data_IF_695877837308
#
_entry.id   IF_695877837308
#
_cell.length_a   1.000
_cell.length_b   1.000
_cell.length_c   1.000
_cell.angle_alpha   90.00
_cell.angle_beta   90.00
_cell.angle_gamma   90.00
#
_symmetry.space_group_name_H-M   'P 1'
#
loop_
_entity.id
_entity.type
_entity.pdbx_description
1 polymer ?
#
# COMPACT_ATOMS: atom_id res chain seq x y z
N UNK A 1 8.26 43.00 -12.72
CA UNK A 1 8.75 41.44 -12.83
C UNK A 1 8.62 40.87 -11.48
N UNK A 2 7.89 40.65 -10.54
CA UNK A 2 8.23 40.49 -8.85
C UNK A 2 6.55 40.13 -8.50
N UNK A 3 5.48 38.71 -8.89
CA UNK A 3 4.57 38.80 -8.19
C UNK A 3 4.11 37.49 -8.29
N UNK A 4 5.43 36.08 -7.62
CA UNK A 4 4.82 34.80 -7.99
C UNK A 4 5.54 34.51 -6.43
N UNK A 5 5.24 34.70 -5.01
CA UNK A 5 5.72 34.14 -3.94
C UNK A 5 4.44 34.32 -2.74
N UNK A 6 3.06 34.14 -2.94
CA UNK A 6 2.71 34.35 -2.07
C UNK A 6 1.45 33.42 -2.44
N UNK A 7 1.60 32.00 -2.25
CA UNK A 7 0.75 30.87 -1.88
C UNK A 7 1.41 30.03 -1.43
N UNK A 8 1.99 30.34 -0.18
CA UNK A 8 2.84 28.93 0.69
C UNK A 8 2.32 29.29 2.38
N UNK A 9 2.02 30.52 2.64
CA UNK A 9 1.82 30.81 4.25
C UNK A 9 0.56 30.54 4.60
N UNK A 10 -0.54 29.84 4.70
CA UNK A 10 -1.98 29.59 5.66
C UNK A 10 -1.99 28.32 6.13
N UNK A 11 -1.26 27.61 6.58
CA UNK A 11 -1.50 26.08 6.94
C UNK A 11 -0.47 26.05 8.60
N UNK A 12 -1.73 27.05 9.40
CA UNK A 12 -0.72 26.41 10.67
C UNK A 12 -1.63 26.46 11.87
N UNK A 13 -2.19 25.60 12.18
CA UNK A 13 -3.08 25.80 13.20
C UNK A 13 -2.70 24.40 14.68
N UNK A 14 -1.91 25.01 15.33
CA UNK A 14 -0.86 24.65 16.29
C UNK A 14 -2.34 23.24 17.27
N UNK A 15 -2.32 22.14 17.48
CA UNK A 15 -1.74 21.24 18.01
C UNK A 15 -1.91 19.88 18.51
N UNK A 16 -1.83 19.28 17.07
CA UNK A 16 -2.02 18.14 16.41
C UNK A 16 -0.57 18.09 15.98
N UNK A 17 0.44 18.46 15.42
CA UNK A 17 1.42 18.76 14.32
C UNK A 17 2.35 18.04 13.90
N UNK A 18 2.91 17.14 14.93
CA UNK A 18 4.00 16.64 14.12
C UNK A 18 3.53 15.00 12.93
N UNK A 19 2.67 14.31 13.03
CA UNK A 19 2.26 13.65 11.76
C UNK A 19 1.89 14.36 10.76
N UNK A 20 1.74 16.04 11.03
CA UNK A 20 0.95 16.60 9.82
C UNK A 20 2.43 17.09 8.98
N UNK A 21 2.94 17.46 9.43
CA UNK A 21 4.67 18.04 8.95
C UNK A 21 5.01 17.29 8.25
N UNK A 22 5.54 16.43 8.61
CA UNK A 22 6.30 15.09 7.62
C UNK A 22 5.10 14.91 6.55
N UNK A 23 3.81 14.52 6.64
CA UNK A 23 3.20 14.35 5.83
C UNK A 23 3.19 15.45 4.32
N UNK A 24 3.09 16.51 5.12
CA UNK A 24 3.00 17.98 3.97
C UNK A 24 4.17 18.05 3.70
N UNK A 25 5.85 17.77 4.19
CA UNK A 25 7.13 17.71 3.66
C UNK A 25 7.19 16.98 2.64
N UNK A 26 6.45 15.19 3.00
CA UNK A 26 6.87 14.62 2.06
C UNK A 26 6.26 14.88 0.35
N UNK A 27 4.71 15.23 0.99
CA UNK A 27 3.96 15.84 -0.44
C UNK A 27 4.97 16.56 -1.15
N UNK A 28 5.28 17.82 -0.05
CA UNK A 28 6.51 18.53 -0.90
C UNK A 28 7.26 18.54 -1.62
N UNK A 29 7.85 17.04 -1.20
CA UNK A 29 9.12 16.68 -1.95
C UNK A 29 8.40 15.81 -3.61
N UNK A 30 7.49 15.53 -3.52
CA UNK A 30 6.88 15.12 -4.85
C UNK A 30 6.81 15.91 -5.56
N UNK A 31 6.69 15.81 -7.16
CA UNK A 31 6.24 16.06 -8.14
C UNK A 31 5.07 17.09 -8.32
N UNK A 32 5.18 18.07 -9.00
CA UNK A 32 3.83 18.99 -8.78
C UNK A 32 2.76 18.31 -9.33
N UNK A 33 2.98 17.43 -10.11
CA UNK A 33 1.45 16.46 -10.82
C UNK A 33 0.73 15.51 -9.83
N UNK A 34 1.98 15.10 -9.05
CA UNK A 34 1.68 14.09 -7.70
C UNK A 34 0.45 15.06 -6.62
N UNK A 35 1.32 16.64 -6.57
CA UNK A 35 0.14 17.29 -5.49
C UNK A 35 -0.75 17.90 -6.38
N UNK A 36 -1.06 18.38 -6.90
CA UNK A 36 -2.42 18.10 -7.82
C UNK A 36 -3.32 17.28 -8.10
N UNK A 37 -2.62 15.94 -7.68
CA UNK A 37 -3.30 14.44 -8.00
C UNK A 37 -4.31 14.55 -6.55
N UNK A 38 -2.86 14.86 -5.30
CA UNK A 38 -3.10 14.59 -4.65
C UNK A 38 -4.39 15.56 -4.00
N UNK A 39 -4.66 16.69 -4.26
CA UNK A 39 -5.82 18.15 -4.32
C UNK A 39 -6.61 17.28 -4.67
N UNK A 40 -6.84 16.82 -6.19
CA UNK A 40 -7.96 16.12 -7.08
C UNK A 40 -8.71 15.19 -6.01
N UNK A 41 -7.57 14.55 -5.54
CA UNK A 41 -8.37 13.29 -5.01
C UNK A 41 -9.16 13.53 -3.57
N UNK A 42 -8.41 14.27 -3.06
CA UNK A 42 -9.21 14.66 -1.63
C UNK A 42 -10.81 15.28 -2.05
N UNK A 43 -10.98 15.77 -2.97
CA UNK A 43 -11.92 17.00 -3.53
C UNK A 43 -12.87 15.89 -4.37
N UNK A 44 -12.42 14.50 -4.66
CA UNK A 44 -13.58 13.58 -5.59
C UNK A 44 -14.21 12.95 -4.93
N UNK A 45 -14.08 12.77 -3.12
CA UNK A 45 -14.58 11.77 -2.41
C UNK A 45 -14.84 12.54 -1.07
N UNK A 46 -15.77 13.03 -0.54
CA UNK A 46 -16.24 13.60 0.99
C UNK A 46 -15.67 13.00 1.93
N UNK A 47 -15.67 11.54 2.38
CA UNK A 47 -15.05 11.13 2.96
C UNK A 47 -13.66 11.14 3.56
N UNK A 48 -12.93 11.22 1.95
CA UNK A 48 -11.46 11.33 2.28
C UNK A 48 -11.59 13.12 2.62
N UNK A 49 -11.98 13.80 2.01
CA UNK A 49 -12.41 15.14 2.60
C UNK A 49 -12.36 15.60 3.82
N UNK A 50 -12.70 15.05 4.33
CA UNK A 50 -13.34 15.12 6.06
C UNK A 50 -12.15 14.24 6.76
N UNK A 51 -12.18 13.07 6.12
CA UNK A 51 -10.34 13.03 7.37
C UNK A 51 -9.38 13.84 6.66
N UNK A 52 -9.22 14.20 5.56
CA UNK A 52 -7.93 15.63 5.25
C UNK A 52 -8.07 16.79 6.46
N UNK A 53 -9.20 17.17 6.68
CA UNK A 53 -9.88 18.27 7.32
C UNK A 53 -9.35 17.86 8.67
N UNK A 54 -10.13 16.38 9.14
CA UNK A 54 -9.67 16.11 10.44
C UNK A 54 -8.18 15.86 11.10
N UNK A 55 -7.58 16.46 10.01
CA UNK A 55 -5.86 15.92 10.28
C UNK A 55 -5.96 14.42 10.45
N UNK A 56 -6.93 13.79 9.73
CA UNK A 56 -6.48 11.95 9.59
C UNK A 56 -5.77 11.52 8.61
N UNK A 57 -4.59 12.35 8.49
CA UNK A 57 -3.72 12.03 7.03
C UNK A 57 -3.60 10.46 6.46
N UNK A 58 -2.88 9.67 7.16
CA UNK A 58 -2.91 8.30 6.91
C UNK A 58 -3.99 7.64 6.90
N UNK A 59 -5.44 8.01 7.19
CA UNK A 59 -6.63 7.13 7.44
C UNK A 59 -7.13 7.95 5.78
N UNK A 60 -7.00 8.98 5.55
CA UNK A 60 -7.36 9.77 4.00
C UNK A 60 -6.41 8.88 3.32
N UNK A 61 -5.04 8.49 3.06
CA UNK A 61 -4.07 7.78 2.05
C UNK A 61 -4.92 6.57 1.92
N UNK A 62 -5.19 5.94 2.68
CA UNK A 62 -5.22 4.20 2.89
C UNK A 62 -6.67 4.08 2.46
N UNK A 63 -7.66 5.51 2.75
CA UNK A 63 -8.63 5.57 2.42
C UNK A 63 -9.61 4.18 1.15
N UNK A 64 -10.59 3.52 1.33
CA UNK A 64 -10.89 2.56 0.55
C UNK A 64 -12.02 1.85 0.68
N UNK A 65 -12.87 1.81 -0.29
CA UNK A 65 -14.19 1.44 -0.47
C UNK A 65 -14.41 0.85 -1.79
N UNK A 66 -15.71 -0.33 -2.37
CA UNK A 66 -15.15 -0.50 -3.33
C UNK A 66 -15.49 0.55 -4.97
N UNK A 67 -15.61 1.60 -4.37
CA UNK A 67 -16.00 2.78 -5.68
C UNK A 67 -14.70 3.83 -5.82
N UNK A 68 -14.33 3.93 -4.63
CA UNK A 68 -13.11 4.81 -4.63
C UNK A 68 -11.48 4.03 -3.88
N UNK A 69 -10.35 3.95 -4.21
CA UNK A 69 -9.16 3.74 -3.42
C UNK A 69 -8.67 4.53 -3.41
N UNK A 70 -7.65 5.71 -2.37
CA UNK A 70 -6.83 6.93 -2.59
C UNK A 70 -5.61 6.21 -3.05
N UNK A 71 -5.36 5.32 -2.60
CA UNK A 71 -4.50 4.99 -3.98
C UNK A 71 -4.48 4.78 -5.53
N UNK A 72 -5.66 3.80 -5.90
CA UNK A 72 -6.17 4.04 -7.03
C UNK A 72 -6.37 5.59 -7.70
N UNK A 73 -6.77 6.38 -7.18
CA UNK A 73 -7.14 7.72 -7.58
C UNK A 73 -5.88 8.31 -7.51
N UNK A 74 -4.91 8.33 -6.78
CA UNK A 74 -3.03 9.28 -6.57
C UNK A 74 -2.64 9.11 -7.60
N UNK A 75 -2.35 7.13 -8.11
CA UNK A 75 -1.49 6.84 -8.84
C UNK A 75 -2.27 6.44 -10.65
N UNK A 76 -3.47 6.19 -10.54
CA UNK A 76 -4.07 6.54 -11.94
C UNK A 76 -4.16 8.24 -12.56
N UNK A 77 -3.90 8.05 -13.98
CA UNK A 77 -3.93 9.09 -14.72
C UNK A 77 -2.27 9.50 -14.77
N UNK A 78 -1.50 8.61 -14.25
CA UNK A 78 -0.01 9.43 -14.17
C UNK A 78 0.22 10.88 -13.01
N UNK A 79 -1.09 10.32 -12.28
CA UNK A 79 -0.83 11.43 -11.26
C UNK A 79 0.57 11.30 -10.06
N UNK A 80 0.53 10.75 -9.34
CA UNK A 80 1.48 10.21 -8.83
C UNK A 80 2.29 9.04 -9.09
N UNK A 81 3.62 9.13 -9.11
CA UNK A 81 4.65 7.50 -9.25
C UNK A 81 3.88 6.78 -7.53
N UNK A 82 4.13 5.53 -7.59
CA UNK A 82 4.14 4.35 -7.24
C UNK A 82 4.81 5.10 -5.64
N UNK A 83 6.11 5.44 -5.92
CA UNK A 83 7.35 5.76 -5.35
C UNK A 83 6.77 6.95 -4.40
N UNK A 84 6.25 7.99 -5.42
CA UNK A 84 5.91 9.31 -4.68
C UNK A 84 4.52 9.40 -3.50
N UNK A 85 3.63 7.78 -3.99
CA UNK A 85 2.46 7.84 -3.20
C UNK A 85 3.13 7.30 -1.92
N UNK A 86 4.00 6.20 -1.74
CA UNK A 86 4.48 5.42 -0.96
C UNK A 86 5.30 6.66 0.08
N UNK A 87 6.00 7.44 -0.62
CA UNK A 87 6.37 8.45 0.29
C UNK A 87 5.75 9.65 1.27
N UNK A 88 4.61 9.68 0.52
CA UNK A 88 3.70 10.49 0.99
C UNK A 88 2.86 9.74 2.10
N UNK A 89 2.39 8.49 1.93
CA UNK A 89 1.72 7.40 2.80
C UNK A 89 2.80 7.11 4.16
N UNK A 90 3.90 6.66 3.92
CA UNK A 90 4.73 6.28 5.05
C UNK A 90 5.41 7.51 5.63
N UNK A 91 5.61 8.62 5.82
CA UNK A 91 5.06 9.93 5.94
C UNK A 91 3.91 10.16 6.75
N UNK A 92 3.00 9.99 6.23
CA UNK A 92 1.51 10.45 6.66
C UNK A 92 1.55 9.25 8.34
N UNK A 93 1.76 8.18 8.05
CA UNK A 93 1.29 6.83 8.75
C UNK A 93 2.65 6.80 9.39
N UNK A 94 3.48 7.32 9.83
CA UNK A 94 4.99 7.68 10.68
C UNK A 94 5.88 5.89 10.73
N UNK A 95 4.92 5.48 9.49
CA UNK A 95 6.46 4.46 9.09
C UNK A 95 7.61 4.78 8.20
N UNK A 96 8.66 4.59 8.97
CA UNK A 96 10.14 4.91 8.83
C UNK A 96 10.51 3.87 7.88
N UNK A 97 10.22 4.51 6.77
CA UNK A 97 10.75 2.72 5.94
C UNK A 97 11.97 3.15 5.56
N UNK A 98 12.73 3.00 6.22
CA UNK A 98 14.31 1.87 5.94
C UNK A 98 14.33 0.95 4.93
N UNK A 99 14.70 1.28 3.56
CA UNK A 99 15.55 0.37 3.21
C UNK A 99 15.03 -1.27 2.76
N UNK A 100 13.48 -1.27 2.46
CA UNK A 100 13.02 -2.54 1.98
C UNK A 100 11.61 -2.27 1.80
N UNK A 101 11.06 -2.32 0.38
CA UNK A 101 9.48 -2.65 -0.24
C UNK A 101 8.56 -3.61 1.01
N UNK A 102 8.03 -2.90 1.77
CA UNK A 102 6.94 -4.24 2.56
C UNK A 102 5.90 -4.72 1.70
N UNK A 103 5.54 -5.77 2.21
CA UNK A 103 4.10 -6.53 1.28
C UNK A 103 3.35 -5.64 0.79
N UNK A 104 2.84 -4.22 1.62
CA UNK A 104 1.95 -4.04 1.23
C UNK A 104 2.22 -3.04 0.14
N UNK A 105 3.86 -2.65 0.15
CA UNK A 105 3.86 -1.75 -0.68
C UNK A 105 3.97 -2.61 -2.57
N UNK A 106 4.65 -3.73 -2.65
CA UNK A 106 4.33 -4.84 -3.45
C UNK A 106 3.19 -4.95 -3.94
N UNK A 107 2.17 -5.38 -3.44
CA UNK A 107 0.78 -5.59 -3.72
C UNK A 107 0.17 -4.34 -3.94
N UNK A 108 0.06 -3.33 -3.80
CA UNK A 108 -0.54 -2.12 -3.74
C UNK A 108 0.18 -1.99 -5.19
N UNK A 109 1.55 -1.70 -5.78
CA UNK A 109 2.01 -1.90 -6.82
C UNK A 109 1.42 -2.86 -8.06
N UNK A 110 1.61 -3.91 -7.44
CA UNK A 110 1.31 -5.30 -8.07
C UNK A 110 -0.73 -4.77 -8.82
N UNK A 111 -1.53 -4.71 -7.43
CA UNK A 111 -2.66 -4.19 -7.89
C UNK A 111 -3.22 -3.13 -8.65
N UNK A 112 -2.69 -1.86 -8.53
CA UNK A 112 -2.82 -0.39 -9.45
C UNK A 112 -1.88 -0.91 -10.80
N UNK A 113 -0.92 -1.98 -11.05
CA UNK A 113 -0.47 -2.15 -12.42
C UNK A 113 -1.54 -2.77 -13.20
N UNK A 114 -2.28 -3.75 -12.63
CA UNK A 114 -3.61 -4.71 -12.85
C UNK A 114 -4.61 -3.55 -13.35
N UNK A 115 -5.04 -4.95 -15.10
CA UNK A 115 -6.53 -3.66 -15.28
C UNK A 115 -7.27 -3.41 -14.19
N UNK A 116 -8.59 -2.26 -14.78
CA UNK A 116 -9.61 -2.62 -13.66
C UNK A 116 -10.57 -3.35 -13.97
N UNK A 117 -10.97 -4.41 -14.88
CA UNK A 117 -11.38 -5.82 -14.20
C UNK A 117 -10.57 -6.35 -13.17
N UNK A 118 -9.77 -6.47 -13.04
CA UNK A 118 -8.84 -7.18 -12.31
C UNK A 118 -8.81 -7.16 -10.95
N UNK A 119 -8.92 -5.59 -10.48
CA UNK A 119 -9.27 -4.32 -9.42
C UNK A 119 -10.82 -4.81 -8.84
N UNK A 120 -11.37 -4.34 -9.51
CA UNK A 120 -12.51 -4.55 -8.93
C UNK A 120 -13.39 -6.13 -8.82
N UNK A 121 -12.65 -7.06 -9.33
CA UNK A 121 -12.54 -8.43 -8.86
C UNK A 121 -11.99 -8.87 -7.80
N UNK A 122 -10.66 -8.24 -7.61
CA UNK A 122 -9.83 -8.33 -6.04
C UNK A 122 -10.80 -7.69 -5.37
N UNK A 123 -11.39 -6.13 -5.20
CA UNK A 123 -11.98 -6.36 -3.98
C UNK A 123 -13.62 -7.02 -3.72
N UNK A 124 -14.43 -7.61 -4.59
CA UNK A 124 -15.24 -7.96 -4.81
C UNK A 124 -15.47 -9.73 -4.72
N UNK A 125 -14.16 -10.08 -4.47
CA UNK A 125 -13.37 -11.56 -3.82
C UNK A 125 -13.02 -11.47 -2.38
N UNK A 126 -12.05 -10.35 -2.01
CA UNK A 126 -11.94 -9.97 -0.83
C UNK A 126 -13.27 -9.86 0.18
N UNK A 127 -13.89 -9.50 -0.33
CA UNK A 127 -15.68 -8.77 0.64
C UNK A 127 -16.41 -10.03 0.72
N UNK A 128 -16.46 -11.06 -0.30
CA UNK A 128 -17.16 -12.23 -0.75
C UNK A 128 -16.69 -13.16 0.49
N UNK A 129 -15.66 -13.45 1.48
CA UNK A 129 -15.05 -14.44 2.24
C UNK A 129 -14.77 -13.44 3.41
N UNK A 130 -15.06 -13.70 4.41
CA UNK A 130 -14.92 -13.02 5.80
C UNK A 130 -13.73 -13.59 6.74
N UNK A 131 -13.15 -14.37 5.86
CA UNK A 131 -11.49 -14.72 5.95
C UNK A 131 -10.66 -14.67 5.13
N UNK A 132 -11.04 -14.41 3.98
CA UNK A 132 -10.02 -13.61 3.19
C UNK A 132 -10.08 -11.72 3.34
N UNK A 133 -10.71 -11.87 3.98
CA UNK A 133 -11.24 -10.08 4.25
C UNK A 133 -10.77 -9.66 5.68
N UNK A 134 -10.55 -10.88 6.64
CA UNK A 134 -9.27 -10.47 7.96
C UNK A 134 -8.26 -10.50 7.35
N UNK A 135 -7.62 -11.60 6.66
CA UNK A 135 -6.38 -11.61 6.18
C UNK A 135 -5.66 -10.34 5.58
N UNK A 136 -6.65 -10.34 4.34
CA UNK A 136 -6.23 -8.66 3.92
C UNK A 136 -6.14 -7.39 4.90
N UNK A 137 -7.19 -7.36 6.05
CA UNK A 137 -7.14 -6.40 6.91
C UNK A 137 -6.11 -6.48 7.89
N UNK A 138 -5.17 -7.59 8.29
CA UNK A 138 -3.81 -7.82 9.00
C UNK A 138 -2.70 -8.22 7.75
N UNK A 139 -2.93 -7.40 6.86
CA UNK A 139 -1.64 -7.41 5.85
C UNK A 139 -1.41 -9.03 5.12
N UNK A 140 -1.88 -9.97 6.00
CA UNK A 140 -1.90 -11.43 5.11
C UNK A 140 -1.87 -11.67 4.20
N UNK A 141 -1.34 -10.94 3.05
CA UNK A 141 -1.98 -10.70 1.73
C UNK A 141 -1.59 -12.23 0.94
N UNK A 142 0.03 -12.53 1.41
CA UNK A 142 0.52 -13.79 0.85
C UNK A 142 -0.68 -15.51 1.26
N UNK A 143 -0.92 -15.15 2.55
CA UNK A 143 -2.37 -16.01 2.64
C UNK A 143 -3.46 -16.28 2.04
N UNK A 144 -4.03 -14.80 2.06
CA UNK A 144 -4.91 -14.41 1.46
C UNK A 144 -5.05 -14.53 0.03
N UNK A 145 -4.58 -14.62 -0.99
CA UNK A 145 -4.43 -15.16 -2.42
C UNK A 145 -3.67 -16.47 -2.68
N UNK A 146 -3.48 -17.46 -1.21
CA UNK A 146 -3.58 -18.77 -1.31
C UNK A 146 -4.45 -19.45 -0.31
N UNK A 147 -5.96 -18.42 0.18
CA UNK A 147 -6.80 -19.12 0.27
C UNK A 147 -7.57 -20.01 -0.46
N UNK A 148 -7.67 -21.31 0.35
CA UNK A 148 -9.00 -21.73 -0.62
C UNK A 148 -9.87 -22.82 0.54
N UNK A 149 -11.31 -22.62 0.44
CA UNK A 149 -12.26 -23.24 1.33
C UNK A 149 -12.71 -24.35 -0.17
N UNK A 150 -13.72 -24.94 0.58
CA UNK A 150 -14.28 -26.25 0.16
C UNK A 150 -14.83 -26.34 -1.27
N UNK A 151 -15.31 -24.89 -1.72
CA UNK A 151 -15.72 -24.84 -3.26
C UNK A 151 -15.52 -23.55 -3.85
N UNK A 152 -14.26 -22.59 -3.52
CA UNK A 152 -13.90 -21.38 -3.92
C UNK A 152 -12.34 -21.23 -3.38
N UNK A 153 -11.33 -21.33 -4.59
CA UNK A 153 -10.25 -20.86 -3.95
C UNK A 153 -10.03 -19.64 -4.62
N UNK A 154 -9.06 -18.24 -4.01
CA UNK A 154 -9.08 -17.07 -4.10
C UNK A 154 -8.73 -16.97 -5.82
N UNK A 155 -7.51 -18.23 -6.15
CA UNK A 155 -7.50 -18.26 -7.89
C UNK A 155 -8.69 -18.21 -8.86
N UNK A 156 -9.70 -18.94 -8.54
CA UNK A 156 -10.92 -19.13 -8.80
C UNK A 156 -12.24 -17.74 -9.16
N UNK A 157 -12.00 -17.06 -7.80
CA UNK A 157 -12.29 -16.17 -7.94
C UNK A 157 -11.84 -14.81 -8.80
N UNK A 158 -10.50 -15.10 -7.96
CA UNK A 158 -9.88 -13.54 -9.45
C UNK A 158 -10.15 -14.13 -10.91
N UNK A 159 -9.48 -15.46 -11.18
CA UNK A 159 -9.46 -15.67 -12.91
C UNK A 159 -10.44 -16.16 -13.50
N UNK A 160 -11.43 -16.14 -12.95
CA UNK A 160 -13.14 -16.37 -13.36
C UNK A 160 -13.29 -15.49 -14.41
N UNK A 161 -14.55 -15.14 -15.27
CA UNK A 161 -14.80 -14.70 -16.38
C UNK A 161 -15.08 -13.47 -15.90
N UNK A 162 -14.56 -12.34 -16.84
CA UNK A 162 -14.47 -10.64 -16.59
C UNK A 162 -13.72 -10.53 -14.68
N UNK A 163 -12.35 -11.44 -15.08
CA UNK A 163 -11.91 -11.17 -13.36
C UNK A 163 -10.43 -10.42 -14.33
N UNK A 164 -9.09 -10.88 -13.35
CA UNK A 164 -8.07 -10.93 -13.61
C UNK A 164 -7.14 -11.80 -14.51
N UNK A 165 -6.60 -11.22 -15.55
CA UNK A 165 -6.11 -12.57 -15.92
C UNK A 165 -4.65 -13.38 -15.01
N UNK A 166 -4.43 -14.63 -15.63
CA UNK A 166 -3.87 -15.62 -15.02
C UNK A 166 -2.31 -14.24 -14.74
N UNK A 167 -1.70 -13.66 -15.67
CA UNK A 167 -0.29 -13.30 -15.44
C UNK A 167 -0.82 -12.16 -14.19
N UNK A 168 -1.87 -10.89 -14.44
CA UNK A 168 -2.16 -10.21 -13.44
C UNK A 168 -1.77 -10.97 -12.19
N UNK A 169 -2.81 -12.19 -11.83
CA UNK A 169 -2.98 -12.71 -10.59
C UNK A 169 -1.36 -13.53 -10.24
N UNK A 170 -0.50 -13.76 -10.82
CA UNK A 170 0.89 -14.49 -10.82
C UNK A 170 1.57 -13.27 -10.28
N UNK A 171 1.09 -11.84 -10.81
CA UNK A 171 2.16 -10.63 -10.71
C UNK A 171 1.88 -10.67 -9.13
N UNK A 172 0.25 -10.32 -8.41
CA UNK A 172 -0.21 -10.06 -7.28
C UNK A 172 0.31 -10.95 -6.29
N UNK A 173 0.70 -12.37 -6.52
CA UNK A 173 0.68 -13.36 -5.63
C UNK A 173 1.68 -13.43 -5.47
N UNK A 174 3.00 -13.39 -6.42
CA UNK A 174 4.54 -12.81 -6.03
C UNK A 174 4.65 -11.97 -5.31
N UNK A 175 4.09 -10.79 -5.72
CA UNK A 175 4.16 -9.35 -4.93
C UNK A 175 3.85 -9.74 -3.27
N UNK A 176 2.57 -10.38 -3.25
CA UNK A 176 2.76 -10.61 -1.71
C UNK A 176 3.35 -11.52 -1.05
N UNK A 177 3.89 -12.59 -1.35
CA UNK A 177 4.10 -13.91 -0.97
C UNK A 177 5.92 -13.62 -0.97
N UNK A 178 6.59 -12.76 -2.01
CA UNK A 178 8.21 -12.68 -1.92
C UNK A 178 8.70 -11.91 -0.92
N UNK A 179 7.64 -11.62 0.10
CA UNK A 179 8.51 -10.68 1.07
C UNK A 179 8.48 -11.71 2.56
N UNK A 180 8.12 -12.42 2.32
CA UNK A 180 7.68 -13.45 3.85
C UNK A 180 9.02 -14.54 3.84
N UNK A 181 9.90 -14.55 2.65
CA UNK A 181 11.24 -15.27 2.19
C UNK A 181 12.23 -14.67 3.60
N UNK A 182 12.39 -14.01 3.89
CA UNK A 182 13.48 -13.48 4.88
C UNK A 182 13.60 -13.56 5.88
N UNK A 183 12.99 -14.59 6.49
CA UNK A 183 12.96 -14.60 8.30
C UNK A 183 13.65 -16.29 8.64
N UNK A 184 13.41 -16.92 7.56
CA UNK A 184 13.93 -18.30 7.85
C UNK A 184 15.20 -18.33 7.75
N UNK A 185 15.94 -17.56 7.48
CA UNK A 185 17.15 -17.71 6.59
C UNK A 185 18.36 -17.68 8.13
N UNK A 186 17.77 -17.05 8.64
CA UNK A 186 19.19 -16.34 9.94
C UNK A 186 19.36 -17.50 11.04
N UNK A 187 18.41 -18.56 11.41
CA UNK A 187 18.14 -19.49 12.53
C UNK A 187 19.37 -20.52 11.46
N UNK A 188 19.35 -20.66 10.30
CA UNK A 188 20.23 -21.68 9.95
C UNK A 188 21.58 -21.84 10.07
N UNK A 189 21.99 -20.58 9.98
CA UNK A 189 23.47 -19.84 10.18
C UNK A 189 23.93 -19.99 11.63
N UNK A 190 23.04 -20.03 12.50
CA UNK A 190 23.29 -19.94 14.13
C UNK A 190 23.99 -21.64 14.32
N UNK A 191 23.04 -22.82 13.63
CA UNK A 191 23.03 -23.79 13.90
C UNK A 191 24.64 -24.41 13.45
N UNK A 192 25.29 -23.87 12.44
CA UNK A 192 26.52 -24.12 11.55
C UNK A 192 27.84 -23.40 12.64
N UNK A 193 27.55 -22.17 12.91
CA UNK A 193 28.95 -22.26 13.64
C UNK A 193 28.57 -22.72 15.20
N UNK A 194 27.70 -23.68 15.88
CA UNK A 194 28.24 -24.58 16.96
C UNK A 194 28.37 -25.31 17.03
N UNK A 195 27.95 -26.16 15.65
CA UNK A 195 29.14 -27.44 15.41
C UNK A 195 30.77 -26.98 15.26
N UNK A 196 30.79 -26.19 14.68
CA UNK A 196 32.35 -25.79 14.23
C UNK A 196 33.12 -25.66 15.81
N UNK A 197 32.65 -24.76 16.88
CA UNK A 197 33.06 -24.60 18.06
C UNK A 197 32.75 -26.23 18.92
N UNK A 198 32.37 -26.95 18.44
CA UNK A 198 32.38 -28.22 19.79
C UNK A 198 33.36 -29.16 18.64
N UNK A 199 33.11 -29.06 17.85
CA UNK A 199 34.52 -29.72 16.51
C UNK A 199 36.16 -29.56 16.52
N UNK A 200 36.34 -28.29 17.33
CA UNK A 200 37.44 -27.59 18.02
C UNK A 200 37.78 -27.76 18.92
N UNK A 201 36.88 -28.09 20.63
CA UNK A 201 36.80 -27.87 21.47
C UNK A 201 37.05 -29.31 22.28
N UNK A 202 36.81 -30.24 21.38
CA UNK A 202 36.53 -31.93 22.03
C UNK A 202 37.69 -32.41 20.95
#
# INVERSE_FOLDING_TARGET
>A
MTQRMLYAALFLGLLGQVVSEDAQTALASTSTQCQSQVAGCKDSNNNVQILYTSLKYCEAIRYSTPSFASLTCLVVDSGCTLTEYFRVRNAACGTSSTTGMNTDENVGIALVSSSQQCRSKVSNCISSDTTVQNLYASSKYCEALQYSASSVTAQSCLVGSSGCTQSEYDSLKRAACTASSLIVGTLSMFLCSLIYLFTHFF
#
